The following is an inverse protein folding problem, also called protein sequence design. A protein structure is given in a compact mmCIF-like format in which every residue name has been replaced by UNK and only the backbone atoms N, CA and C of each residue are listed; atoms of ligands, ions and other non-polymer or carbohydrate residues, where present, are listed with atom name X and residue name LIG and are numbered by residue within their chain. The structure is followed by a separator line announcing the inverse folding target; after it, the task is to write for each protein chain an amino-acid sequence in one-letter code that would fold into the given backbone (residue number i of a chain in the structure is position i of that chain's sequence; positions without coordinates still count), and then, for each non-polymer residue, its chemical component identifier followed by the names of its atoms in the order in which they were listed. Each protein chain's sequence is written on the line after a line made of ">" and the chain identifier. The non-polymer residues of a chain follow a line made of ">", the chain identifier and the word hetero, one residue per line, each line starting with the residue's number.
data_IF_878948934637
#
_entry.id   IF_878948934637
#
_cell.length_a   1.000
_cell.length_b   1.000
_cell.length_c   1.000
_cell.angle_alpha   90.00
_cell.angle_beta   90.00
_cell.angle_gamma   90.00
#
_symmetry.space_group_name_H-M   'P 1'
#
loop_
_entity.id
_entity.type
_entity.pdbx_description
1 polymer ?
#
# COMPACT_ATOMS: atom_id res chain seq x y z
N UNK A 1 6.67 -12.34 -9.68
CA UNK A 1 6.37 -11.24 -10.38
C UNK A 1 8.13 -10.54 -9.90
N UNK A 2 9.05 -9.99 -10.50
CA UNK A 2 10.12 -9.43 -10.44
C UNK A 2 9.51 -7.87 -10.47
N UNK A 3 9.64 -7.11 -9.67
CA UNK A 3 9.03 -5.69 -9.30
C UNK A 3 9.85 -4.96 -10.45
N UNK A 4 8.91 -3.69 -11.06
CA UNK A 4 9.70 -3.17 -12.10
C UNK A 4 11.11 -2.59 -11.49
N UNK A 5 11.72 -1.99 -12.24
CA UNK A 5 13.04 -1.22 -12.33
C UNK A 5 12.62 -0.03 -11.51
N UNK A 6 11.54 0.43 -11.46
CA UNK A 6 10.43 1.56 -11.19
C UNK A 6 10.08 1.56 -9.99
N UNK A 7 9.46 0.37 -9.42
CA UNK A 7 8.73 0.04 -8.45
C UNK A 7 9.50 0.22 -6.69
N UNK A 8 9.11 0.83 -5.67
CA UNK A 8 10.25 0.98 -4.77
C UNK A 8 8.97 0.65 -3.66
N UNK A 9 9.22 0.22 -2.03
CA UNK A 9 8.11 0.20 -1.27
C UNK A 9 8.84 1.58 -0.17
N UNK A 10 7.42 2.08 0.32
CA UNK A 10 7.68 2.59 1.33
C UNK A 10 7.05 1.89 2.41
N UNK A 11 8.00 1.67 3.90
CA UNK A 11 7.74 0.72 5.32
C UNK A 11 7.65 2.16 6.08
N UNK A 12 6.56 1.93 7.16
CA UNK A 12 6.48 2.14 8.19
C UNK A 12 8.35 2.39 8.76
N UNK A 13 8.65 2.61 10.06
CA UNK A 13 9.19 2.85 11.19
C UNK A 13 9.76 1.24 11.14
N UNK A 14 9.06 0.08 12.15
CA UNK A 14 8.74 -0.47 12.31
C UNK A 14 8.56 -1.65 11.36
N UNK A 15 8.80 -1.58 9.88
CA UNK A 15 8.38 -2.57 8.59
C UNK A 15 7.20 -3.53 8.87
N UNK A 16 5.96 -2.75 9.37
CA UNK A 16 4.97 -4.12 9.85
C UNK A 16 4.21 -3.41 8.91
N UNK A 17 4.38 -2.46 7.87
CA UNK A 17 3.67 -1.80 6.78
C UNK A 17 4.11 -1.54 5.75
N UNK A 18 4.07 -2.15 4.51
CA UNK A 18 4.62 -1.87 3.08
C UNK A 18 3.50 -1.51 2.36
N UNK A 19 4.39 -0.27 2.05
CA UNK A 19 3.06 0.21 0.39
C UNK A 19 3.94 0.35 -0.78
N UNK A 20 3.74 -0.79 -1.60
CA UNK A 20 4.57 -0.88 -3.21
C UNK A 20 3.68 0.55 -4.44
N UNK A 21 4.90 0.90 -4.92
CA UNK A 21 4.50 2.61 -5.50
C UNK A 21 5.63 2.17 -6.73
N UNK A 22 4.93 2.63 -7.95
CA UNK A 22 6.03 2.96 -8.77
C UNK A 22 6.44 4.68 -9.32
N UNK A 23 5.59 5.67 -8.47
CA UNK A 23 5.93 6.72 -8.58
C UNK A 23 5.35 7.86 -7.28
N UNK A 24 6.32 8.51 -7.05
CA UNK A 24 5.58 9.17 -5.89
C UNK A 24 4.32 10.16 -5.98
N UNK A 25 4.22 10.51 -7.14
CA UNK A 25 2.82 11.03 -7.22
C UNK A 25 1.30 10.42 -7.32
N UNK A 26 1.74 9.02 -7.17
CA UNK A 26 0.63 8.20 -6.91
C UNK A 26 0.08 8.07 -5.43
N UNK A 27 1.00 8.63 -4.63
CA UNK A 27 0.81 8.56 -3.16
C UNK A 27 -0.18 9.75 -3.13
N UNK A 28 0.10 10.94 -3.55
CA UNK A 28 -0.62 12.51 -3.79
C UNK A 28 -2.22 11.75 -3.89
N UNK A 29 -2.21 11.40 -5.20
CA UNK A 29 -3.04 11.27 -5.87
C UNK A 29 -3.83 10.20 -5.72
N UNK A 30 -3.72 9.80 -4.38
CA UNK A 30 -4.58 8.61 -4.08
C UNK A 30 -4.90 8.87 -2.26
N UNK A 31 -4.57 9.76 -2.03
CA UNK A 31 -4.53 10.04 -0.49
C UNK A 31 -5.55 9.35 0.44
N UNK A 32 -6.61 10.16 -0.21
CA UNK A 32 -8.02 9.26 0.42
C UNK A 32 -8.29 8.02 0.31
N UNK A 33 -8.10 7.59 -0.79
CA UNK A 33 -8.42 5.74 -0.69
C UNK A 33 -7.47 5.28 0.36
N UNK A 34 -6.02 6.19 0.45
CA UNK A 34 -5.24 4.82 0.81
C UNK A 34 -5.43 5.57 2.69
N UNK A 35 -5.68 6.40 2.95
CA UNK A 35 -6.33 7.02 4.29
C UNK A 35 -7.48 5.76 4.55
N UNK A 36 -8.39 6.01 3.81
CA UNK A 36 -9.72 4.73 3.73
C UNK A 36 -9.29 3.45 4.03
N UNK A 37 -8.11 3.01 3.54
CA UNK A 37 -7.66 1.73 3.59
C UNK A 37 -7.15 1.46 4.66
N UNK A 38 -6.65 2.40 5.04
CA UNK A 38 -5.90 2.43 6.41
C UNK A 38 -6.53 1.84 7.33
N UNK A 39 -7.59 3.34 7.75
CA UNK A 39 -8.94 3.19 8.55
C UNK A 39 -9.11 2.11 8.73
N UNK A 40 -9.74 1.12 7.50
CA UNK A 40 -10.26 0.14 7.66
C UNK A 40 -9.23 -0.95 8.27
N UNK A 41 -8.13 -1.06 7.74
CA UNK A 41 -7.17 -2.59 7.84
C UNK A 41 -7.12 -1.83 10.01
N UNK A 42 -6.83 -0.82 10.37
CA UNK A 42 -6.64 -0.43 11.76
C UNK A 42 -8.23 -1.28 12.87
N UNK A 43 -9.47 -0.61 11.97
CA UNK A 43 -10.56 -0.91 12.47
C UNK A 43 -10.53 -2.51 13.00
N UNK A 44 -10.45 -3.22 11.70
CA UNK A 44 -10.66 -4.85 11.53
C UNK A 44 -9.48 -5.71 12.04
N UNK A 45 -8.84 -4.96 12.29
CA UNK A 45 -7.79 -5.45 13.01
C UNK A 45 -6.64 -6.35 11.61
N UNK A 46 -6.88 -5.61 10.79
CA UNK A 46 -5.89 -7.01 9.53
C UNK A 46 -4.44 -6.87 9.78
N UNK A 47 -3.95 -8.49 9.54
CA UNK A 47 -2.31 -8.31 9.11
C UNK A 47 -2.11 -8.41 7.54
N UNK A 48 -1.97 -7.27 7.30
CA UNK A 48 -1.57 -6.83 6.21
C UNK A 48 0.02 -7.01 6.09
N UNK A 49 0.23 -7.67 4.91
CA UNK A 49 1.48 -7.93 4.00
C UNK A 49 2.27 -6.74 3.52
N UNK A 50 1.40 -6.14 2.50
CA UNK A 50 1.91 -5.53 2.18
C UNK A 50 0.63 -4.44 1.26
N UNK A 51 0.44 -3.13 0.75
CA UNK A 51 -1.13 -2.25 0.03
C UNK A 51 -0.25 -2.09 -1.22
N UNK A 52 -0.82 -2.32 -2.41
CA UNK A 52 -0.03 -2.20 -3.59
C UNK A 52 -0.98 -0.82 -4.49
N UNK A 53 -0.04 0.04 -4.36
CA UNK A 53 -1.39 1.40 -5.10
C UNK A 53 -1.23 1.43 -6.54
N UNK A 54 -0.60 0.62 -7.39
CA UNK A 54 -0.13 1.07 -8.54
C UNK A 54 -0.87 1.07 -9.77
N UNK A 55 -2.41 0.30 -9.48
CA UNK A 55 -3.33 -0.07 -10.01
C UNK A 55 -4.33 1.34 -10.35
N UNK A 56 -4.09 1.72 -11.68
CA UNK A 56 -4.79 3.34 -12.10
C UNK A 56 -5.51 4.06 -11.19
N UNK A 57 -7.08 2.90 -10.62
CA UNK A 57 -7.74 3.64 -9.94
C UNK A 57 -8.54 2.87 -8.22
N UNK A 58 -7.23 2.03 -8.50
CA UNK A 58 -7.49 1.39 -7.01
C UNK A 58 -6.52 1.08 -6.37
N UNK A 59 -6.48 0.15 -5.09
CA UNK A 59 -5.35 -0.48 -4.05
C UNK A 59 -5.79 -1.78 -3.87
N UNK A 60 -4.90 -2.33 -3.91
CA UNK A 60 -4.82 -4.37 -3.29
C UNK A 60 -4.08 -4.33 -2.52
N UNK A 61 -4.86 -5.14 -1.28
CA UNK A 61 -4.34 -5.31 -0.06
C UNK A 61 -3.80 -6.66 0.21
N UNK A 62 -3.21 -6.78 0.19
CA UNK A 62 -2.41 -8.59 0.34
C UNK A 62 -2.66 -8.59 1.95
N UNK A 63 -2.95 -9.93 2.84
CA UNK A 63 -3.46 -10.12 3.77
C UNK A 63 -2.13 -11.02 4.13
N UNK A 64 -1.53 -11.42 5.14
CA UNK A 64 -1.14 -12.54 5.93
C UNK A 64 -1.66 -13.95 5.96
N UNK A 65 -1.23 -15.18 5.50
CA UNK A 65 -1.85 -16.19 6.06
C UNK A 65 -1.77 -16.53 7.61
#
# INVERSE_FOLDING_TARGET
>A
EILSPDDFMICNKDDTLKVRVNKPEVIINKENLLREALGKIEREKLLVEYIDVRFKDSLVIKLKK
#
